data_IF_600649694734
#
_entry.id   IF_600649694734
#
_cell.length_a   1.000
_cell.length_b   1.000
_cell.length_c   1.000
_cell.angle_alpha   90.00
_cell.angle_beta   90.00
_cell.angle_gamma   90.00
#
_symmetry.space_group_name_H-M   'P 1'
#
loop_
_entity.id
_entity.type
_entity.pdbx_description
1 polymer ?
#
# COMPACT_ATOMS: atom_id res chain seq x y z
N UNK A 1 50.67 -7.26 0.93
CA UNK A 1 49.40 -7.89 1.80
C UNK A 1 48.03 -8.10 1.72
N UNK A 2 48.08 -8.75 1.73
CA UNK A 2 46.14 -9.23 1.89
C UNK A 2 46.29 -8.61 3.55
N UNK A 3 44.94 -7.96 3.32
CA UNK A 3 43.72 -7.46 4.69
C UNK A 3 44.19 -8.26 5.66
N UNK A 4 44.60 -9.19 6.00
CA UNK A 4 44.15 -10.48 6.63
C UNK A 4 45.00 -11.73 6.86
N UNK A 5 46.62 -11.48 6.65
CA UNK A 5 47.74 -12.37 6.82
C UNK A 5 47.21 -14.08 6.49
N UNK A 6 46.71 -14.33 5.24
CA UNK A 6 46.28 -15.72 5.04
C UNK A 6 45.21 -16.15 6.09
N UNK A 7 44.80 -15.36 7.16
CA UNK A 7 43.00 -16.53 7.78
C UNK A 7 42.25 -16.21 6.58
N UNK A 8 41.59 -17.61 7.00
CA UNK A 8 40.14 -17.93 6.66
C UNK A 8 39.34 -18.60 7.30
N UNK A 9 37.88 -17.98 7.27
CA UNK A 9 37.64 -17.14 5.82
C UNK A 9 37.82 -15.48 6.81
N UNK A 10 38.00 -14.88 5.84
CA UNK A 10 38.51 -13.59 5.73
C UNK A 10 37.31 -12.79 6.34
N UNK A 11 35.79 -13.22 6.78
CA UNK A 11 35.05 -12.37 7.27
C UNK A 11 34.48 -13.52 8.29
N UNK A 12 35.00 -13.55 9.45
CA UNK A 12 34.45 -14.55 10.40
C UNK A 12 32.94 -14.14 10.92
N UNK A 13 32.43 -12.96 10.62
CA UNK A 13 31.30 -12.86 11.40
C UNK A 13 30.06 -13.52 10.52
N UNK A 14 28.97 -13.85 11.47
CA UNK A 14 27.65 -14.01 11.31
C UNK A 14 27.06 -13.40 9.93
N UNK A 15 26.52 -14.10 9.32
CA UNK A 15 25.74 -13.16 7.99
C UNK A 15 24.28 -13.00 9.45
N UNK A 16 23.82 -11.76 9.34
CA UNK A 16 22.46 -11.48 9.85
C UNK A 16 21.70 -11.38 8.77
N UNK A 17 20.33 -12.16 8.86
CA UNK A 17 19.23 -11.34 8.29
C UNK A 17 18.25 -10.26 8.36
N UNK A 18 17.82 -9.91 7.56
CA UNK A 18 17.26 -8.31 7.46
C UNK A 18 16.28 -8.26 8.61
N UNK A 19 15.87 -7.79 9.43
CA UNK A 19 14.97 -7.57 10.36
C UNK A 19 13.64 -7.07 9.65
N UNK A 20 13.48 -6.40 8.48
CA UNK A 20 12.32 -5.80 7.33
C UNK A 20 12.32 -6.77 6.48
N UNK A 21 11.04 -6.53 5.40
CA UNK A 21 11.03 -7.40 4.35
C UNK A 21 11.36 -6.15 3.62
N UNK A 22 12.30 -6.71 2.46
CA UNK A 22 12.94 -6.08 1.68
C UNK A 22 12.30 -4.99 0.76
N UNK A 23 10.85 -5.96 -0.15
CA UNK A 23 9.73 -5.04 -0.62
C UNK A 23 9.57 -3.85 0.02
N UNK A 24 9.06 -3.65 1.39
CA UNK A 24 8.38 -2.74 2.16
C UNK A 24 9.60 -1.74 2.17
N UNK A 25 11.23 -1.89 2.23
CA UNK A 25 12.19 -1.34 2.89
C UNK A 25 12.09 -0.29 1.30
N UNK A 26 11.82 -0.97 -0.11
CA UNK A 26 12.45 -0.15 -1.15
C UNK A 26 11.11 0.67 -1.30
N UNK A 27 9.86 0.29 -1.28
CA UNK A 27 8.67 1.30 -1.05
C UNK A 27 9.30 2.69 0.02
N UNK A 28 9.55 2.29 0.88
CA UNK A 28 9.94 3.21 2.02
C UNK A 28 10.66 3.95 1.77
N UNK A 29 11.75 3.56 1.11
CA UNK A 29 13.21 4.24 0.86
C UNK A 29 12.98 5.42 -0.62
N UNK A 30 11.96 4.72 -1.25
CA UNK A 30 11.21 5.55 -2.64
C UNK A 30 10.48 6.92 -2.41
N UNK A 31 9.49 6.46 -1.28
CA UNK A 31 8.57 7.49 -0.92
C UNK A 31 9.42 8.82 -0.40
N UNK A 32 10.71 8.33 0.69
CA UNK A 32 11.41 8.78 1.07
C UNK A 32 12.19 10.22 0.71
N UNK A 33 12.68 9.08 -0.60
CA UNK A 33 13.86 10.19 -1.72
C UNK A 33 12.92 10.96 -2.08
N UNK A 34 11.38 10.91 -2.73
CA UNK A 34 10.74 11.57 -3.00
C UNK A 34 10.65 12.70 -2.46
N UNK A 35 10.00 12.70 -0.90
CA UNK A 35 9.68 13.52 0.06
C UNK A 35 10.68 14.46 0.29
N UNK A 36 12.17 14.05 0.01
CA UNK A 36 13.36 15.09 0.20
C UNK A 36 13.61 15.61 -0.58
N UNK A 37 13.53 15.20 -1.86
CA UNK A 37 13.73 16.00 -3.21
C UNK A 37 12.48 17.00 -3.24
N UNK A 38 10.87 16.81 -2.98
CA UNK A 38 10.42 18.41 -2.82
C UNK A 38 10.46 19.00 -1.87
N UNK A 39 11.12 18.49 -0.06
CA UNK A 39 11.57 19.57 0.54
C UNK A 39 12.68 20.46 0.27
N UNK A 40 13.53 19.28 -0.39
CA UNK A 40 14.79 20.31 -1.25
C UNK A 40 14.39 21.71 -2.47
N UNK A 41 13.27 21.43 -3.07
CA UNK A 41 12.79 22.18 -4.08
C UNK A 41 11.84 23.71 -3.62
N UNK A 42 11.61 23.02 -1.92
CA UNK A 42 10.52 24.20 -1.36
C UNK A 42 11.46 25.52 -1.22
N UNK A 43 12.03 25.78 -0.78
CA UNK A 43 13.02 27.09 -0.64
C UNK A 43 12.34 27.96 -2.09
N UNK A 44 12.06 27.50 -3.50
CA UNK A 44 11.99 27.95 -4.30
C UNK A 44 10.54 28.17 -4.52
N UNK A 45 9.59 28.04 -3.49
CA UNK A 45 8.12 28.31 -3.37
C UNK A 45 8.14 29.86 -2.64
N UNK A 46 7.21 30.74 -3.43
CA UNK A 46 7.40 31.80 -3.23
C UNK A 46 6.03 31.82 -1.92
N UNK A 47 6.34 32.68 -0.75
CA UNK A 47 5.36 33.22 -0.12
C UNK A 47 4.37 31.83 0.85
N UNK A 48 3.42 32.65 1.18
CA UNK A 48 2.12 31.78 2.01
C UNK A 48 1.99 30.63 1.61
N UNK A 49 1.73 30.56 0.01
CA UNK A 49 1.36 29.31 -0.58
C UNK A 49 2.47 28.14 -0.21
N UNK A 50 3.74 28.57 0.15
CA UNK A 50 4.83 27.11 0.28
C UNK A 50 3.88 26.25 1.55
N UNK A 51 3.28 26.66 2.33
CA UNK A 51 2.71 25.70 3.48
C UNK A 51 1.66 25.10 2.66
N UNK A 52 0.69 25.62 1.88
CA UNK A 52 -0.31 24.70 1.21
C UNK A 52 0.05 23.63 0.30
N UNK A 53 1.40 23.57 -0.67
CA UNK A 53 1.94 23.02 -1.45
C UNK A 53 2.35 21.72 -0.38
N UNK A 54 3.36 22.23 0.25
CA UNK A 54 4.12 21.09 1.00
C UNK A 54 3.06 20.26 1.76
N UNK A 55 2.15 20.66 2.21
CA UNK A 55 0.71 19.85 3.12
C UNK A 55 0.07 19.22 1.63
N UNK A 56 -0.10 19.17 1.09
CA UNK A 56 -0.53 18.89 -0.50
C UNK A 56 0.18 17.37 -1.02
N UNK A 57 1.61 18.00 -1.39
CA UNK A 57 2.58 17.09 -1.89
C UNK A 57 3.09 15.72 -0.95
N UNK A 58 3.27 16.49 0.97
CA UNK A 58 3.02 14.90 1.89
C UNK A 58 2.06 14.50 1.95
N UNK A 59 0.89 15.18 2.19
CA UNK A 59 -0.46 14.40 2.00
C UNK A 59 -0.59 13.51 0.65
N UNK A 60 -0.59 13.59 0.19
CA UNK A 60 -0.50 12.73 -1.76
C UNK A 60 0.68 11.90 -1.66
N UNK A 61 1.81 12.27 -1.00
CA UNK A 61 3.05 11.02 -1.09
C UNK A 61 2.52 9.88 -0.26
N UNK A 62 2.43 10.33 1.47
CA UNK A 62 1.78 9.72 2.42
C UNK A 62 0.91 8.77 2.01
N UNK A 63 -0.48 8.89 1.04
CA UNK A 63 -1.61 8.26 0.65
C UNK A 63 -1.29 7.44 -0.63
N UNK A 64 -0.41 7.53 -1.36
CA UNK A 64 0.32 6.95 -2.25
C UNK A 64 1.65 6.12 -1.69
N UNK A 65 2.42 5.90 -0.63
CA UNK A 65 3.27 5.18 0.11
C UNK A 65 2.76 4.22 0.79
N UNK A 66 1.09 4.60 1.58
CA UNK A 66 0.39 3.59 2.31
C UNK A 66 -0.07 2.50 1.42
N UNK A 67 -0.57 3.28 0.26
CA UNK A 67 -1.73 1.97 -0.58
C UNK A 67 -0.05 1.02 -1.38
N UNK A 68 1.09 1.16 -1.85
CA UNK A 68 1.81 0.36 -2.09
C UNK A 68 2.80 -0.36 -1.00
N UNK A 69 2.61 0.36 0.60
CA UNK A 69 2.94 -0.22 1.68
C UNK A 69 2.17 -1.32 1.81
N UNK A 70 0.51 -1.44 2.16
CA UNK A 70 0.15 -2.13 2.75
C UNK A 70 -0.41 -3.22 1.56
N UNK A 71 -0.27 -3.09 0.25
CA UNK A 71 0.17 -3.94 -0.88
C UNK A 71 0.80 -5.29 -0.38
N UNK A 72 2.28 -4.80 0.13
CA UNK A 72 3.50 -5.84 0.50
C UNK A 72 3.51 -6.40 2.15
N UNK A 73 2.70 -5.66 2.93
CA UNK A 73 2.27 -6.25 4.00
C UNK A 73 2.13 -7.27 4.11
N UNK A 74 2.26 -8.04 5.06
CA UNK A 74 2.01 -9.49 5.79
C UNK A 74 0.97 -9.23 6.83
N UNK A 75 0.50 -7.90 7.36
CA UNK A 75 -0.02 -7.08 8.86
C UNK A 75 -1.40 -7.25 8.03
N UNK A 76 -2.31 -7.72 7.71
CA UNK A 76 -3.57 -7.64 7.40
C UNK A 76 -4.76 -7.93 8.22
N UNK A 77 -4.07 -9.69 8.90
CA UNK A 77 -4.56 -10.57 9.66
C UNK A 77 -3.59 -10.67 10.73
N UNK A 78 -3.27 -10.40 11.90
CA UNK A 78 -2.43 -11.16 12.75
C UNK A 78 -3.30 -12.17 13.68
N UNK A 79 -2.57 -13.19 14.14
CA UNK A 79 -3.27 -13.72 15.56
C UNK A 79 -0.98 -14.30 15.89
N UNK A 80 -1.13 -14.24 17.45
CA UNK A 80 -0.32 -14.68 18.38
C UNK A 80 -0.50 -15.47 19.59
N UNK A 81 0.08 -16.62 19.99
CA UNK A 81 -0.21 -17.24 21.38
C UNK A 81 1.28 -17.49 21.83
N UNK A 82 1.23 -17.44 23.26
CA UNK A 82 2.33 -17.74 23.49
C UNK A 82 2.34 -19.45 24.08
N UNK A 83 3.17 -20.56 23.98
CA UNK A 83 2.45 -21.74 23.80
C UNK A 83 3.44 -23.06 24.25
N UNK A 84 3.70 -23.79 25.03
CA UNK A 84 4.78 -24.98 24.93
C UNK A 84 4.46 -25.74 23.87
N UNK A 85 5.33 -26.15 23.02
CA UNK A 85 4.71 -27.14 21.83
C UNK A 85 5.78 -28.02 21.91
N UNK A 86 5.80 -28.86 20.71
CA UNK A 86 6.73 -29.79 20.04
C UNK A 86 7.79 -28.61 19.35
N UNK A 87 8.86 -29.11 19.21
CA UNK A 87 9.62 -28.72 18.68
C UNK A 87 10.54 -28.83 17.32
N UNK A 88 10.37 -30.13 16.97
CA UNK A 88 11.68 -31.00 16.13
C UNK A 88 11.29 -32.63 16.55
N UNK A 89 11.03 -33.38 15.10
CA UNK A 89 11.17 -34.78 15.22
C UNK A 89 12.25 -35.54 16.12
N UNK A 90 12.10 -36.27 16.16
CA UNK A 90 13.12 -37.34 16.87
C UNK A 90 13.34 -36.66 18.42
N UNK A 91 12.61 -35.90 18.61
CA UNK A 91 12.70 -35.06 20.18
C UNK A 91 11.54 -35.00 20.91
N UNK A 92 11.41 -35.33 21.83
CA UNK A 92 10.72 -35.41 23.36
C UNK A 92 10.42 -34.29 24.04
N UNK A 93 11.38 -33.14 23.82
CA UNK A 93 11.35 -31.92 25.16
C UNK A 93 10.73 -30.73 24.17
N UNK A 94 10.05 -30.45 24.68
CA UNK A 94 8.97 -29.49 24.52
C UNK A 94 9.62 -28.47 24.49
N UNK A 95 9.62 -26.76 23.49
CA UNK A 95 10.19 -25.71 23.36
C UNK A 95 8.85 -24.48 24.29
N UNK A 96 9.01 -23.35 25.05
CA UNK A 96 7.92 -22.20 25.28
C UNK A 96 8.50 -20.85 24.06
N UNK A 97 7.35 -21.16 23.07
CA UNK A 97 7.74 -20.20 22.36
C UNK A 97 6.54 -19.22 21.95
N UNK A 98 6.76 -18.35 21.61
CA UNK A 98 5.68 -17.12 20.97
C UNK A 98 5.86 -17.32 19.24
N UNK A 99 4.60 -18.06 18.82
CA UNK A 99 4.01 -18.66 17.69
C UNK A 99 3.48 -17.36 17.38
N UNK A 100 3.46 -17.22 16.18
CA UNK A 100 2.89 -15.62 15.40
C UNK A 100 2.42 -16.09 13.87
N UNK A 101 1.33 -16.03 13.62
CA UNK A 101 0.49 -15.92 12.05
C UNK A 101 0.39 -14.38 12.06
N UNK A 102 0.91 -14.10 10.81
CA UNK A 102 0.87 -12.89 9.86
C UNK A 102 0.49 -13.15 8.33
N UNK A 103 -0.75 -12.63 8.44
CA UNK A 103 -1.53 -13.40 6.88
C UNK A 103 -1.69 -11.64 5.95
N UNK A 104 -1.01 -11.95 5.14
CA UNK A 104 -1.30 -10.93 4.01
C UNK A 104 -1.67 -11.15 2.74
N UNK A 105 -1.72 -10.09 1.40
CA UNK A 105 -2.43 -10.40 0.83
C UNK A 105 -1.93 -11.48 -0.31
N UNK A 106 -0.64 -12.01 -0.76
CA UNK A 106 -0.33 -12.28 -1.20
C UNK A 106 0.42 -14.15 -0.71
N UNK A 107 0.81 -14.16 0.85
CA UNK A 107 0.88 -15.39 1.67
C UNK A 107 0.71 -14.98 2.60
N UNK A 108 1.19 -16.27 3.72
CA UNK A 108 1.42 -15.71 4.86
C UNK A 108 3.05 -15.83 5.66
N UNK A 109 3.10 -15.34 6.85
CA UNK A 109 4.64 -15.34 7.50
C UNK A 109 4.00 -15.72 8.89
N UNK A 110 4.75 -16.99 9.24
CA UNK A 110 4.87 -17.53 10.57
C UNK A 110 5.97 -17.63 11.32
N UNK A 111 6.09 -16.72 12.52
CA UNK A 111 7.07 -16.92 12.89
C UNK A 111 6.79 -17.56 14.44
N UNK A 112 8.37 -17.90 14.72
CA UNK A 112 8.32 -18.91 16.25
C UNK A 112 9.72 -18.59 16.59
N UNK A 113 9.21 -17.40 17.86
CA UNK A 113 10.16 -16.91 18.69
C UNK A 113 10.49 -17.69 20.20
N UNK A 114 11.25 -18.51 20.91
CA UNK A 114 11.21 -18.90 21.85
C UNK A 114 11.20 -17.92 23.14
N UNK A 115 11.23 -18.55 24.26
CA UNK A 115 10.79 -17.33 25.07
C UNK A 115 11.81 -18.45 27.03
N UNK A 116 12.96 -18.09 26.59
CA UNK A 116 13.83 -17.25 26.03
C UNK A 116 14.67 -17.85 24.36
N UNK A 117 15.14 -17.01 23.84
CA UNK A 117 15.39 -17.42 22.62
C UNK A 117 16.15 -18.47 22.36
N UNK A 118 17.19 -18.81 23.38
CA UNK A 118 18.54 -20.01 23.48
C UNK A 118 17.32 -21.09 24.12
N UNK A 119 16.60 -21.77 23.46
CA UNK A 119 16.58 -23.18 24.37
C UNK A 119 17.25 -24.53 23.74
N UNK A 120 17.43 -25.17 24.86
CA UNK A 120 17.61 -26.72 23.86
C UNK A 120 19.27 -26.34 23.03
N UNK A 121 19.49 -25.50 23.64
CA UNK A 121 21.56 -25.45 22.68
C UNK A 121 20.92 -24.70 22.12
N UNK A 122 19.85 -24.25 21.47
CA UNK A 122 19.58 -23.93 19.68
C UNK A 122 18.80 -22.61 20.04
N UNK A 123 18.96 -21.80 18.34
CA UNK A 123 18.42 -20.06 18.61
C UNK A 123 17.24 -20.22 18.17
N UNK A 124 16.14 -20.46 18.64
CA UNK A 124 14.70 -20.01 17.74
C UNK A 124 14.15 -18.99 17.74
N UNK A 125 14.41 -18.22 16.51
CA UNK A 125 13.88 -16.86 15.97
C UNK A 125 13.36 -17.96 14.63
N UNK A 126 12.67 -18.05 14.09
CA UNK A 126 11.74 -18.21 12.73
C UNK A 126 11.27 -17.31 12.33
N UNK A 127 10.98 -17.16 10.98
CA UNK A 127 10.25 -16.34 10.18
C UNK A 127 10.45 -16.76 8.81
N UNK A 128 9.33 -17.53 8.35
CA UNK A 128 9.10 -18.79 7.43
C UNK A 128 7.58 -17.77 6.45
N UNK A 129 7.91 -17.61 5.12
CA UNK A 129 7.20 -17.22 4.54
C UNK A 129 6.96 -18.36 3.54
N UNK A 130 5.49 -18.49 3.20
CA UNK A 130 4.87 -18.70 2.27
C UNK A 130 3.92 -18.46 1.57
N UNK A 131 3.97 -18.05 0.04
CA UNK A 131 3.30 -17.60 -1.00
C UNK A 131 2.14 -18.43 -1.46
N UNK A 132 1.08 -17.38 -2.40
CA UNK A 132 -0.04 -18.47 -3.10
C UNK A 132 -0.55 -17.04 -3.87
N UNK A 133 0.75 -16.12 -4.44
CA UNK A 133 0.53 -15.71 -5.93
C UNK A 133 -0.24 -16.52 -6.96
N UNK A 134 -0.44 -15.24 -7.93
CA UNK A 134 -0.86 -16.65 -9.32
C UNK A 134 0.99 -16.93 -9.57
N UNK A 135 0.55 -18.10 -10.46
CA UNK A 135 2.39 -18.38 -10.43
C UNK A 135 3.04 -19.32 -9.78
N UNK A 136 2.77 -19.08 -7.99
CA UNK A 136 3.62 -19.90 -7.18
C UNK A 136 2.23 -20.91 -6.85
N UNK A 137 3.34 -22.06 -6.35
CA UNK A 137 3.05 -23.34 -6.06
C UNK A 137 3.31 -23.11 -4.62
N UNK A 138 1.86 -23.04 -3.82
CA UNK A 138 2.28 -23.34 -2.09
C UNK A 138 2.29 -24.91 -1.49
N UNK A 139 1.62 -25.88 -2.31
CA UNK A 139 1.90 -27.25 -1.84
C UNK A 139 3.37 -27.30 -1.83
N UNK A 140 3.97 -26.94 -2.76
CA UNK A 140 5.50 -27.07 -3.36
C UNK A 140 6.56 -26.40 -2.47
N UNK A 141 6.41 -24.84 -1.93
CA UNK A 141 6.98 -24.21 -0.98
C UNK A 141 6.65 -25.38 0.42
N UNK A 142 5.43 -25.63 0.62
CA UNK A 142 5.46 -26.53 1.95
C UNK A 142 5.78 -27.98 1.94
N UNK A 143 5.77 -28.88 0.45
CA UNK A 143 7.02 -30.05 0.38
C UNK A 143 8.64 -29.57 0.71
N UNK A 144 9.10 -28.38 -0.06
CA UNK A 144 10.45 -27.61 0.26
C UNK A 144 10.40 -27.20 1.74
N UNK A 145 9.29 -27.30 2.47
CA UNK A 145 9.57 -26.97 3.79
C UNK A 145 9.60 -27.98 4.74
N UNK A 146 8.75 -28.94 4.56
CA UNK A 146 9.03 -30.43 4.48
C UNK A 146 10.44 -31.22 4.87
N UNK A 147 11.43 -30.92 3.66
CA UNK A 147 12.47 -31.56 3.14
C UNK A 147 13.00 -31.03 4.12
N UNK A 148 13.11 -29.10 4.10
CA UNK A 148 14.33 -28.86 4.82
C UNK A 148 14.02 -29.13 6.32
N UNK A 149 13.14 -29.89 7.40
CA UNK A 149 12.94 -29.88 8.71
C UNK A 149 12.31 -28.72 9.04
N UNK A 150 11.67 -27.93 8.89
CA UNK A 150 11.31 -26.21 9.79
C UNK A 150 10.84 -27.53 11.29
N UNK A 151 10.39 -26.79 12.17
CA UNK A 151 10.19 -26.94 13.63
C UNK A 151 8.34 -27.02 13.36
N UNK A 152 8.00 -27.91 13.73
CA UNK A 152 6.56 -28.80 14.15
C UNK A 152 5.39 -27.55 14.15
N UNK A 153 5.57 -26.98 15.04
CA UNK A 153 4.29 -25.56 15.04
C UNK A 153 4.67 -24.58 13.26
N UNK A 154 5.87 -24.54 12.85
CA UNK A 154 5.50 -24.33 11.77
C UNK A 154 5.14 -24.40 10.20
N UNK A 155 5.44 -26.03 10.91
CA UNK A 155 4.78 -26.77 9.22
C UNK A 155 2.91 -27.19 9.80
N UNK A 156 3.03 -27.32 11.30
CA UNK A 156 1.41 -27.27 11.38
C UNK A 156 0.58 -25.92 10.98
N UNK A 157 1.13 -24.76 11.08
CA UNK A 157 0.40 -23.74 10.76
C UNK A 157 0.26 -23.67 8.93
N UNK A 158 1.57 -24.28 8.74
CA UNK A 158 1.88 -24.11 6.95
C UNK A 158 0.79 -25.12 6.18
N UNK A 159 0.06 -26.14 7.16
CA UNK A 159 -0.45 -26.93 6.29
C UNK A 159 -2.07 -26.56 6.29
N UNK A 160 -2.26 -25.64 7.17
CA UNK A 160 -3.87 -25.55 7.80
C UNK A 160 -4.15 -24.43 6.29
N UNK A 161 -3.26 -23.69 5.77
CA UNK A 161 -2.72 -22.60 4.31
C UNK A 161 -2.71 -24.03 3.28
N UNK A 162 -2.24 -25.47 3.28
CA UNK A 162 -2.53 -26.00 1.74
C UNK A 162 -4.01 -25.76 0.69
N UNK A 163 -3.71 -26.52 0.42
CA UNK A 163 -4.98 -26.35 -1.21
C UNK A 163 -5.81 -27.30 -0.56
N UNK A 164 -4.70 -28.61 0.15
CA UNK A 164 -5.97 -29.68 0.54
C UNK A 164 -6.40 -30.24 1.75
N UNK A 165 -6.19 -28.58 2.28
CA UNK A 165 -6.54 -28.35 3.78
C UNK A 165 -7.88 -28.56 4.13
N UNK A 166 -8.68 -29.66 4.86
CA UNK A 166 -10.08 -29.35 4.74
C UNK A 166 -10.49 -28.27 5.51
N UNK A 167 -10.03 -27.49 6.11
CA UNK A 167 -10.43 -26.14 6.46
C UNK A 167 -10.68 -25.04 5.57
N UNK A 168 -10.06 -25.15 4.19
CA UNK A 168 -10.51 -24.56 3.20
C UNK A 168 -9.96 -23.05 3.16
N UNK A 169 -8.90 -23.15 3.69
CA UNK A 169 -8.29 -21.43 4.69
C UNK A 169 -7.71 -20.69 2.98
N UNK A 170 -6.84 -21.58 2.44
CA UNK A 170 -5.99 -21.50 1.28
C UNK A 170 -7.11 -20.40 0.23
N UNK A 171 -8.13 -21.32 0.08
CA UNK A 171 -8.85 -20.50 -1.17
C UNK A 171 -9.68 -19.92 -0.79
N UNK A 172 -10.04 -19.32 0.29
CA UNK A 172 -10.31 -17.83 0.62
C UNK A 172 -9.85 -16.84 1.10
N UNK A 173 -8.45 -16.92 1.99
CA UNK A 173 -7.52 -15.84 2.03
C UNK A 173 -6.89 -15.54 0.27
N UNK A 174 -6.46 -16.63 -0.69
CA UNK A 174 -6.00 -16.56 -1.72
C UNK A 174 -6.98 -15.90 -2.59
N UNK A 175 -8.38 -15.82 -2.51
CA UNK A 175 -8.92 -15.06 -3.61
C UNK A 175 -9.30 -13.91 -3.14
N UNK A 176 -9.53 -13.55 -1.36
CA UNK A 176 -9.64 -12.26 -1.04
C UNK A 176 -8.33 -11.73 -1.25
N UNK A 177 -7.26 -12.09 -0.50
CA UNK A 177 -6.13 -11.38 -0.85
C UNK A 177 -5.66 -10.82 -2.53
N UNK A 178 -6.32 -11.88 -3.39
CA UNK A 178 -6.04 -11.30 -4.69
C UNK A 178 -7.46 -10.27 -5.25
N UNK A 179 -8.39 -10.08 -4.81
CA UNK A 179 -9.22 -9.52 -4.83
C UNK A 179 -8.74 -7.78 -4.08
N UNK A 180 -8.29 -7.70 -3.13
CA UNK A 180 -7.36 -6.69 -2.36
C UNK A 180 -6.70 -6.13 -2.62
N UNK A 181 -5.62 -6.91 -3.84
CA UNK A 181 -3.76 -6.77 -4.15
C UNK A 181 -4.53 -5.97 -5.83
N UNK A 182 -5.92 -6.63 -6.63
CA UNK A 182 -5.92 -6.11 -8.09
C UNK A 182 -6.52 -4.39 -7.63
N UNK A 183 -7.55 -4.60 -6.47
CA UNK A 183 -8.16 -3.27 -6.28
C UNK A 183 -7.24 -1.51 -5.58
N UNK A 184 -6.44 -2.59 -4.76
CA UNK A 184 -5.18 -1.36 -4.19
C UNK A 184 -4.12 -1.11 -5.63
N UNK A 185 -3.83 -1.95 -6.43
CA UNK A 185 -3.36 -1.72 -7.73
C UNK A 185 -3.92 0.12 -8.87
N UNK A 186 -5.50 -0.81 -8.54
CA UNK A 186 -6.61 0.05 -9.48
C UNK A 186 -6.48 1.45 -8.77
N UNK A 187 -6.47 1.23 -7.43
CA UNK A 187 -6.66 2.69 -6.59
C UNK A 187 -4.91 3.60 -6.74
N UNK A 188 -4.18 2.59 -6.55
CA UNK A 188 -2.71 3.13 -7.11
C UNK A 188 -2.78 3.96 -8.26
N UNK A 189 -3.28 3.40 -9.32
CA UNK A 189 -3.34 3.68 -10.64
C UNK A 189 -4.59 5.70 -10.78
N UNK A 190 -5.41 4.93 -9.75
CA UNK A 190 -6.62 6.53 -9.86
C UNK A 190 -5.64 7.37 -8.62
N UNK A 191 -4.92 6.96 -8.09
CA UNK A 191 -3.91 8.37 -7.40
C UNK A 191 -2.70 8.65 -8.01
N UNK A 192 -2.49 8.29 -9.15
CA UNK A 192 -1.52 8.89 -10.08
C UNK A 192 -2.15 9.58 -10.72
N UNK A 193 -3.23 9.38 -11.66
CA UNK A 193 -4.12 10.28 -11.96
C UNK A 193 -4.62 11.36 -11.68
N UNK A 194 -5.30 11.48 -10.45
CA UNK A 194 -5.75 12.17 -9.48
C UNK A 194 -4.11 13.51 -8.95
N UNK A 195 -3.37 12.96 -8.40
CA UNK A 195 -2.15 13.78 -8.74
C UNK A 195 -1.70 14.40 -10.48
N UNK A 196 -2.12 13.77 -11.08
CA UNK A 196 -1.28 14.50 -12.57
C UNK A 196 -2.57 15.36 -13.09
N UNK A 197 -3.89 15.11 -12.70
CA UNK A 197 -5.25 16.08 -13.13
C UNK A 197 -5.57 17.56 -12.02
N UNK A 198 -4.93 17.11 -10.67
CA UNK A 198 -4.72 18.35 -9.85
C UNK A 198 -3.42 19.42 -9.88
N UNK A 199 -2.06 18.78 -10.73
CA UNK A 199 -1.11 19.71 -11.45
C UNK A 199 -1.91 20.35 -12.00
N UNK A 200 -2.82 19.69 -13.27
CA UNK A 200 -3.46 20.60 -14.52
C UNK A 200 -4.53 21.64 -13.74
N UNK A 201 -5.24 22.60 -14.71
CA UNK A 201 -6.11 23.45 -14.24
C UNK A 201 -7.92 22.95 -14.29
N UNK A 202 -7.45 21.29 -13.78
CA UNK A 202 -9.07 20.48 -14.01
C UNK A 202 -9.35 19.83 -12.83
N UNK A 203 -9.57 20.51 -11.51
CA UNK A 203 -9.61 20.31 -10.21
C UNK A 203 -11.03 19.50 -10.16
N UNK A 204 -11.69 19.52 -11.08
CA UNK A 204 -12.74 18.59 -10.68
C UNK A 204 -12.60 17.10 -11.23
N UNK A 205 -12.18 16.88 -12.50
CA UNK A 205 -11.67 15.18 -12.46
C UNK A 205 -10.92 14.89 -11.62
N UNK A 206 -9.36 15.94 -10.98
CA UNK A 206 -8.77 15.12 -10.03
C UNK A 206 -9.20 15.22 -9.18
N UNK A 207 -10.99 15.62 -7.93
CA UNK A 207 -11.24 15.15 -7.32
C UNK A 207 -11.89 13.81 -7.27
N UNK A 208 -12.83 13.82 -8.41
CA UNK A 208 -13.17 12.66 -8.67
C UNK A 208 -12.45 11.42 -8.98
N UNK A 209 -11.18 11.56 -9.66
CA UNK A 209 -10.22 10.63 -9.33
C UNK A 209 -9.61 10.29 -7.73
N UNK A 210 -10.15 11.34 -7.09
CA UNK A 210 -9.56 11.00 -5.80
C UNK A 210 -10.41 10.16 -5.07
N UNK A 211 -11.47 10.55 -5.42
CA UNK A 211 -12.85 9.77 -4.50
C UNK A 211 -12.86 8.36 -5.42
N UNK A 212 -12.53 8.31 -6.56
CA UNK A 212 -12.18 6.93 -7.09
C UNK A 212 -11.69 5.95 -6.30
N UNK A 213 -10.02 6.91 -6.03
CA UNK A 213 -9.14 5.93 -5.22
C UNK A 213 -9.85 5.49 -4.44
N UNK A 214 -10.40 6.22 -3.28
CA UNK A 214 -10.97 6.16 -1.96
C UNK A 214 -11.91 5.15 -2.47
N UNK A 215 -13.19 5.28 -3.05
CA UNK A 215 -13.64 4.25 -3.02
C UNK A 215 -13.08 2.45 -3.57
N UNK A 216 -11.95 2.62 -4.61
CA UNK A 216 -11.23 1.11 -4.31
C UNK A 216 -10.51 0.86 -3.43
N UNK A 217 -9.48 1.40 -2.55
CA UNK A 217 -9.24 1.46 -1.19
C UNK A 217 -9.98 0.68 0.04
N UNK A 218 -11.50 1.17 0.13
CA UNK A 218 -12.24 0.43 0.74
C UNK A 218 -13.05 -0.61 0.14
N UNK A 219 -12.81 -1.18 -0.93
CA UNK A 219 -13.28 -1.96 -1.33
C UNK A 219 -12.45 -3.31 -1.47
N UNK A 220 -11.13 -2.85 -1.23
CA UNK A 220 -9.96 -4.07 -0.65
C UNK A 220 -10.40 -4.20 0.32
N UNK A 221 -10.82 -3.52 1.49
CA UNK A 221 -11.08 -3.32 3.00
C UNK A 221 -12.03 -4.30 2.73
N UNK A 222 -13.48 -4.28 2.29
CA UNK A 222 -14.82 -5.41 1.97
C UNK A 222 -14.17 -6.48 1.43
N UNK A 223 -13.40 -6.98 0.18
CA UNK A 223 -12.71 -7.60 -0.36
C UNK A 223 -12.09 -8.66 0.75
N UNK A 224 -11.47 -8.34 1.60
CA UNK A 224 -10.35 -8.99 2.48
C UNK A 224 -11.09 -9.52 3.81
N UNK A 225 -12.68 -8.27 4.81
CA UNK A 225 -13.42 -8.56 5.34
C UNK A 225 -14.27 -10.00 4.98
N UNK A 226 -14.65 -10.10 3.68
CA UNK A 226 -15.34 -10.53 3.64
C UNK A 226 -14.94 -12.11 3.62
N UNK A 227 -13.90 -12.32 4.28
CA UNK A 227 -13.55 -13.49 4.56
C UNK A 227 -14.31 -14.34 5.87
N UNK A 228 -14.60 -12.84 6.74
CA UNK A 228 -15.01 -13.26 8.50
C UNK A 228 -16.07 -14.04 8.22
N UNK A 229 -17.12 -13.94 7.50
CA UNK A 229 -18.05 -14.36 7.40
C UNK A 229 -18.29 -15.97 7.03
N UNK A 230 -17.22 -16.17 7.03
CA UNK A 230 -17.42 -18.25 7.33
C UNK A 230 -16.74 -18.49 8.05
N UNK A 231 -17.08 -19.23 8.87
CA UNK A 231 -16.36 -20.41 10.64
C UNK A 231 -15.16 -20.62 10.07
N UNK A 232 -13.84 -19.89 10.84
CA UNK A 232 -12.72 -20.05 10.54
C UNK A 232 -12.67 -21.52 11.23
N UNK A 233 -11.61 -22.21 10.75
CA UNK A 233 -10.96 -23.79 11.67
C UNK A 233 -10.21 -23.53 12.46
N UNK A 234 -10.29 -23.90 13.52
CA UNK A 234 -9.82 -23.42 15.23
C UNK A 234 -8.29 -23.55 14.84
N UNK A 235 -7.32 -23.33 15.23
CA UNK A 235 -5.95 -22.98 15.39
C UNK A 235 -5.40 -23.57 16.30
N UNK A 236 -5.27 -24.26 16.60
CA UNK A 236 -4.62 -25.44 17.96
C UNK A 236 -3.19 -25.68 17.91
N UNK A 237 -2.24 -25.01 19.49
CA UNK A 237 -0.98 -25.39 19.29
C UNK A 237 -1.03 -25.62 20.72
N UNK A 238 -0.34 -26.70 20.97
CA UNK A 238 -0.76 -27.45 22.05
C UNK A 238 -2.17 -27.48 23.07
N UNK A 239 -2.08 -26.78 24.05
CA UNK A 239 -3.29 -26.41 24.71
C UNK A 239 -3.68 -24.74 24.75
N UNK A 240 -3.18 -23.80 23.50
CA UNK A 240 -3.88 -22.82 23.18
C UNK A 240 -4.76 -22.65 22.29
N UNK A 241 -5.27 -21.97 21.63
CA UNK A 241 -5.82 -21.67 20.52
C UNK A 241 -4.70 -20.28 20.15
N UNK A 242 -4.88 -20.12 18.70
CA UNK A 242 -4.03 -18.90 18.13
C UNK A 242 -5.58 -18.36 17.05
N UNK A 243 -5.99 -17.14 18.12
CA UNK A 243 -7.25 -16.29 17.21
C UNK A 243 -6.60 -15.64 16.28
N UNK A 244 -6.89 -15.02 14.86
CA UNK A 244 -6.42 -13.84 14.07
C UNK A 244 -7.49 -12.85 14.21
N UNK A 245 -6.91 -11.72 14.39
CA UNK A 245 -7.71 -10.40 14.22
C UNK A 245 -7.15 -9.72 13.07
N UNK A 246 -7.72 -8.42 12.59
CA UNK A 246 -7.13 -7.26 12.08
C UNK A 246 -6.33 -6.38 11.98
N UNK A 247 -4.77 -6.85 11.70
CA UNK A 247 -3.81 -6.22 11.56
C UNK A 247 -3.80 -4.39 11.07
N UNK A 248 -2.61 -4.20 11.31
CA UNK A 248 -2.19 -2.64 10.99
C UNK A 248 -2.58 -2.14 9.72
N UNK A 249 -1.79 -2.98 8.46
CA UNK A 249 -2.17 -3.11 7.73
C UNK A 249 -3.55 -2.44 6.90
N UNK A 250 -4.57 -3.18 7.55
CA UNK A 250 -6.00 -3.02 7.09
C UNK A 250 -6.75 -1.97 7.99
N UNK A 251 -6.29 -1.18 9.16
CA UNK A 251 -6.96 -0.38 10.02
C UNK A 251 -6.05 1.07 8.97
N UNK A 252 -4.77 1.09 8.70
CA UNK A 252 -4.42 1.73 8.08
C UNK A 252 -5.03 2.29 6.22
N UNK A 253 -5.24 0.57 5.72
CA UNK A 253 -5.57 1.16 4.44
C UNK A 253 -7.00 1.53 4.65
N UNK A 254 -8.21 1.25 6.09
CA UNK A 254 -9.68 1.79 6.00
C UNK A 254 -9.85 3.48 6.53
N UNK A 255 -8.45 4.24 7.09
CA UNK A 255 -8.42 5.60 7.56
C UNK A 255 -7.73 5.87 6.03
N UNK A 256 -6.88 5.58 5.44
CA UNK A 256 -6.44 6.25 4.10
C UNK A 256 -7.50 6.25 3.04
N UNK A 257 -8.33 5.04 3.08
CA UNK A 257 -9.31 5.23 2.16
C UNK A 257 -10.81 5.99 2.90
N UNK A 258 -10.91 6.07 4.03
CA UNK A 258 -11.64 7.12 4.05
C UNK A 258 -11.30 8.54 4.23
N UNK A 259 -9.84 9.01 4.45
CA UNK A 259 -9.16 10.46 4.07
C UNK A 259 -9.36 10.48 2.59
N UNK A 260 -9.25 10.03 1.82
CA UNK A 260 -9.56 9.59 0.11
C UNK A 260 -10.80 10.20 -0.38
N UNK A 261 -11.61 9.73 0.72
CA UNK A 261 -13.23 10.41 0.07
C UNK A 261 -13.53 11.45 0.66
N UNK A 262 -13.20 11.50 2.25
CA UNK A 262 -12.76 13.24 2.38
C UNK A 262 -12.53 14.35 1.26
N UNK A 263 -11.50 14.08 1.01
CA UNK A 263 -10.72 15.12 0.61
C UNK A 263 -11.28 15.25 -0.85
N UNK A 264 -11.67 13.78 -1.50
CA UNK A 264 -12.14 13.79 -3.17
C UNK A 264 -13.58 14.54 -3.22
N UNK A 265 -14.86 14.66 -1.70
CA UNK A 265 -15.61 15.16 -1.56
C UNK A 265 -15.24 16.60 -1.34
N UNK A 266 -14.60 16.71 -0.69
CA UNK A 266 -14.27 18.46 -0.55
C UNK A 266 -13.81 19.35 -1.74
N UNK A 267 -12.56 18.84 -2.16
CA UNK A 267 -12.45 19.31 -3.62
C UNK A 267 -13.81 19.17 -4.94
N UNK A 268 -14.66 18.43 -4.46
CA UNK A 268 -15.78 18.26 -5.79
C UNK A 268 -16.94 19.55 -5.05
N UNK A 269 -17.23 19.39 -3.67
CA UNK A 269 -17.85 20.51 -3.09
C UNK A 269 -17.30 21.69 -3.08
N UNK A 270 -15.94 22.33 -3.43
CA UNK A 270 -15.12 23.40 -3.03
C UNK A 270 -15.74 23.88 -4.93
N UNK A 271 -15.52 22.99 -5.30
CA UNK A 271 -15.39 23.23 -7.34
C UNK A 271 -17.30 23.90 -7.63
N UNK A 272 -18.30 23.23 -7.12
CA UNK A 272 -19.18 23.92 -7.37
C UNK A 272 -19.65 25.13 -6.13
N UNK A 273 -19.35 25.02 -5.19
CA UNK A 273 -19.58 25.89 -4.27
C UNK A 273 -19.00 27.64 -4.15
N UNK A 274 -17.27 27.22 -4.59
CA UNK A 274 -16.34 28.27 -5.13
C UNK A 274 -15.59 28.29 -6.24
N UNK A 275 -15.96 27.70 -7.55
CA UNK A 275 -15.24 27.62 -8.81
C UNK A 275 -13.79 28.52 -8.77
N UNK A 276 -13.95 29.72 -8.00
CA UNK A 276 -13.09 30.81 -8.28
C UNK A 276 -12.10 31.23 -7.33
N UNK A 277 -12.23 30.66 -6.17
CA UNK A 277 -11.42 30.52 -5.10
C UNK A 277 -11.03 29.09 -4.76
N UNK A 278 -11.00 28.06 -5.38
CA UNK A 278 -10.80 26.47 -5.45
C UNK A 278 -9.69 27.13 -6.50
N UNK A 279 -9.77 27.42 -8.00
CA UNK A 279 -8.69 27.58 -9.00
C UNK A 279 -7.69 28.12 -8.44
N UNK A 280 -8.17 29.86 -7.81
CA UNK A 280 -6.65 30.18 -7.17
C UNK A 280 -6.36 29.72 -6.01
N UNK A 281 -6.92 28.90 -4.94
CA UNK A 281 -5.99 27.74 -4.09
C UNK A 281 -4.90 26.86 -4.98
N UNK A 282 -5.64 26.33 -6.05
CA UNK A 282 -4.38 25.54 -6.58
C UNK A 282 -3.79 25.95 -7.93
N UNK A 283 -3.83 27.37 -7.97
CA UNK A 283 -3.04 28.07 -9.11
C UNK A 283 -2.13 28.95 -8.02
N UNK A 284 -2.66 29.44 -7.12
CA UNK A 284 -1.66 29.86 -6.52
C UNK A 284 -0.40 29.10 -6.09
N UNK A 285 -0.38 27.68 -6.24
CA UNK A 285 0.42 26.82 -6.10
C UNK A 285 1.98 27.15 -7.27
N UNK A 286 1.07 28.11 -8.32
CA UNK A 286 2.11 27.39 -9.46
C UNK A 286 2.13 29.25 -10.33
N UNK A 287 1.30 29.71 -10.72
CA UNK A 287 1.12 31.17 -10.80
C UNK A 287 1.40 32.53 -9.76
N UNK A 288 2.58 32.66 -9.68
CA UNK A 288 3.36 33.96 -9.53
C UNK A 288 4.05 34.44 -10.50
N UNK A 289 4.31 33.83 -11.56
CA UNK A 289 5.01 34.24 -13.21
C UNK A 289 4.24 35.01 -13.40
N UNK A 290 4.82 35.93 -13.55
CA UNK A 290 3.92 37.27 -14.30
C UNK A 290 4.02 38.56 -13.72
N UNK A 291 4.98 39.30 -12.81
CA UNK A 291 4.92 40.37 -12.50
C UNK A 291 5.08 41.84 -13.43
N UNK A 292 3.66 42.37 -13.35
CA UNK A 292 3.90 43.47 -13.30
C UNK A 292 4.93 43.90 -13.69
N UNK A 293 5.06 44.27 -15.43
CA UNK A 293 5.82 45.03 -15.78
C UNK A 293 4.54 46.36 -16.49
N UNK A 294 5.06 47.29 -15.59
CA UNK A 294 4.66 48.66 -15.60
C UNK A 294 5.62 49.45 -16.81
N UNK A 295 5.17 49.29 -17.54
CA UNK A 295 5.18 49.93 -19.52
C UNK A 295 4.55 50.56 -19.79
N UNK A 296 3.90 51.94 -20.08
CA UNK A 296 3.35 52.39 -21.12
C UNK A 296 3.52 52.33 -22.67
N UNK A 297 2.07 51.84 -23.67
CA UNK A 297 2.64 52.94 -24.71
C UNK A 297 1.22 51.73 -25.47
N UNK A 298 0.39 52.21 -26.35
CA UNK A 298 -0.44 51.41 -27.47
C UNK A 298 -0.04 51.36 -28.47
N UNK A 299 0.08 49.55 -29.03
CA UNK A 299 0.64 49.00 -30.08
C UNK A 299 -1.03 48.58 -30.53
N UNK A 300 -1.73 49.14 -31.58
CA UNK A 300 -2.87 48.44 -32.17
C UNK A 300 -2.65 47.64 -33.07
N UNK A 301 -2.55 46.46 -33.44
CA UNK A 301 -2.81 44.91 -34.36
C UNK A 301 -4.15 44.78 -34.45
N UNK A 302 -4.52 45.76 -35.75
CA UNK A 302 -5.46 45.43 -36.38
C UNK A 302 -4.91 43.97 -37.44
N UNK A 303 -6.21 42.95 -36.69
CA UNK A 303 -6.23 41.86 -38.22
C UNK A 303 -7.47 41.36 -38.10
N UNK A 304 -7.66 41.39 -39.17
CA UNK A 304 -9.37 41.06 -39.61
C UNK A 304 -9.99 39.74 -39.68
N UNK A 305 -10.13 38.75 -38.51
CA UNK A 305 -10.70 37.50 -39.27
C UNK A 305 -11.95 36.85 -37.78
N UNK A 306 -12.29 37.12 -38.44
CA UNK A 306 -13.99 36.72 -37.38
C UNK A 306 -15.37 37.13 -37.34
N UNK A 307 -16.22 37.62 -38.61
CA UNK A 307 -17.13 38.20 -38.57
C UNK A 307 -18.23 36.67 -38.47
N UNK A 308 -18.74 37.54 -36.93
CA UNK A 308 -19.65 37.04 -36.44
C UNK A 308 -20.99 36.31 -36.93
N UNK A 309 -20.97 35.03 -36.25
CA UNK A 309 -22.02 34.01 -37.32
C UNK A 309 -23.43 35.19 -36.49
N UNK A 310 -24.51 35.11 -37.50
CA UNK A 310 -25.68 35.89 -37.79
C UNK A 310 -26.56 34.52 -37.88
N UNK A 311 -27.84 34.46 -37.11
CA UNK A 311 -28.67 33.69 -37.55
C UNK A 311 -29.39 33.99 -38.99
N UNK A 312 -30.05 31.95 -39.11
CA UNK A 312 -30.43 32.18 -40.53
C UNK A 312 -31.94 32.11 -40.61
N UNK A 313 -32.33 32.94 -41.04
CA UNK A 313 -33.99 33.28 -40.92
C UNK A 313 -33.55 32.57 -42.89
N UNK A 314 -34.86 31.72 -42.60
CA UNK A 314 -34.98 30.50 -43.89
C UNK A 314 -36.81 31.28 -44.30
N UNK A 315 -36.75 31.81 -45.36
CA UNK A 315 -37.97 32.53 -45.51
C UNK A 315 -38.52 31.47 -46.43
N UNK A 316 -39.55 31.08 -46.19
CA UNK A 316 -40.14 30.19 -47.65
C UNK A 316 -41.09 30.78 -48.14
N UNK A 317 -40.81 30.42 -49.48
CA UNK A 317 -41.42 31.46 -50.74
C UNK A 317 -42.34 30.30 -51.45
N UNK A 318 -43.48 30.11 -51.01
CA UNK A 318 -44.48 29.47 -52.19
C UNK A 318 -44.95 30.63 -53.95
N UNK A 319 -44.36 29.57 -54.44
CA UNK A 319 -45.92 29.78 -55.61
C UNK A 319 -45.38 29.14 -56.78
N UNK A 320 -46.15 28.75 -57.14
CA UNK A 320 -46.93 28.15 -59.06
C UNK A 320 -45.94 26.68 -59.10
#
# INVERSE_FOLDING_TARGET
MTLWNGELPFYPQPRHAPGISVPLLIVILVFLALAASFLLILPGIRGHSRWFWLVRVLLSLFIGAEIVAVHFSAQWSVGGVNTNTSYKAFSAARVRAHVGLHVGLEGINITLTGTPVQQLNETIDYNERFNWRLGENYAEEYSEALEKGLPDPVLYLAEKFTPSSPCGLYRQYRLAGHYASATLWVAFCFWLLSNGLLSMPVPLYGGLALLTTGAFTLFSIFAFASISSVQLCPLRLGSATLTTHYGAAFWVTLATGILCLLLGVAVVSLHYSWPSALRTFLDRSGKDYGSQAKGSSPLILNNPLHKQFGALDLTTNTNL
#
